data_IF_384574075346
#
_entry.id   IF_384574075346
#
_cell.length_a   1.000
_cell.length_b   1.000
_cell.length_c   1.000
_cell.angle_alpha   90.00
_cell.angle_beta   90.00
_cell.angle_gamma   90.00
#
_symmetry.space_group_name_H-M   'P 1'
#
loop_
_entity.id
_entity.type
_entity.pdbx_description
1 polymer ?
#
# COMPACT_ATOMS: atom_id res chain seq x y z
N UNK A 1 12.62 21.59 7.44
CA UNK A 1 13.09 21.12 8.88
C UNK A 1 11.66 21.69 9.53
N UNK A 2 11.03 20.60 10.27
CA UNK A 2 10.30 20.30 11.38
C UNK A 2 10.76 19.88 12.66
N UNK A 3 10.57 20.43 13.47
CA UNK A 3 10.42 20.04 15.08
C UNK A 3 9.63 19.50 15.65
N UNK A 4 9.82 17.95 15.58
CA UNK A 4 9.18 16.86 16.36
C UNK A 4 9.50 15.88 17.11
N UNK A 5 8.55 15.60 18.16
CA UNK A 5 8.95 14.44 19.28
C UNK A 5 10.34 14.73 19.39
N UNK A 6 10.97 16.21 19.93
CA UNK A 6 12.18 16.90 20.60
C UNK A 6 13.57 16.75 19.50
N UNK A 7 13.03 16.38 18.39
CA UNK A 7 14.26 16.11 17.19
C UNK A 7 13.90 17.27 15.78
N UNK A 8 14.91 18.13 15.47
CA UNK A 8 14.52 18.88 14.38
C UNK A 8 14.69 17.86 12.76
N UNK A 9 14.00 17.41 12.07
CA UNK A 9 14.07 16.79 10.89
C UNK A 9 13.19 16.86 9.76
N UNK A 10 13.60 16.47 8.21
CA UNK A 10 12.66 16.81 8.15
C UNK A 10 11.32 16.29 7.98
N UNK A 11 10.00 16.33 7.29
CA UNK A 11 8.99 16.33 7.54
C UNK A 11 8.91 14.99 6.40
N UNK A 12 9.15 13.63 7.25
CA UNK A 12 8.80 12.40 7.35
C UNK A 12 7.66 11.42 7.03
N UNK A 13 6.63 12.09 7.91
CA UNK A 13 5.25 11.74 8.26
C UNK A 13 4.62 12.66 8.21
N UNK A 14 2.91 12.61 7.69
CA UNK A 14 1.76 13.39 7.96
C UNK A 14 1.77 14.00 9.42
N UNK A 15 2.12 13.07 10.53
CA UNK A 15 2.10 14.38 11.75
C UNK A 15 3.29 15.06 11.74
N UNK A 16 4.40 14.77 11.25
CA UNK A 16 5.25 16.16 11.31
C UNK A 16 4.52 17.91 10.23
N UNK A 17 3.58 17.52 9.45
CA UNK A 17 2.88 18.27 8.69
C UNK A 17 1.75 18.87 9.83
N UNK A 18 1.21 18.39 10.54
CA UNK A 18 0.34 18.55 11.73
C UNK A 18 1.04 19.74 13.25
N UNK A 19 2.36 19.30 13.43
CA UNK A 19 3.16 19.83 14.04
C UNK A 19 4.28 21.42 13.52
N UNK A 20 3.62 20.60 12.38
CA UNK A 20 4.72 22.20 11.31
C UNK A 20 3.39 23.51 11.50
N UNK A 21 3.79 24.56 11.93
CA UNK A 21 3.18 25.66 11.68
C UNK A 21 3.28 26.04 10.16
N UNK A 22 1.77 27.05 9.69
CA UNK A 22 1.59 27.76 8.95
C UNK A 22 1.83 28.66 9.06
N UNK A 23 2.06 29.29 7.14
CA UNK A 23 2.64 30.87 7.13
C UNK A 23 1.77 31.10 6.01
N UNK A 24 0.93 32.98 5.64
CA UNK A 24 0.31 33.18 5.04
C UNK A 24 0.56 32.63 3.84
N UNK A 25 -1.04 31.90 3.22
CA UNK A 25 -0.60 31.72 1.87
C UNK A 25 -1.42 32.76 0.65
N UNK A 26 -0.93 32.64 -0.91
CA UNK A 26 -1.29 33.90 -1.85
C UNK A 26 -2.42 34.46 -1.09
N UNK A 27 -3.62 33.90 -0.44
CA UNK A 27 -4.81 34.76 -0.26
C UNK A 27 -4.79 35.39 1.05
N UNK A 28 -3.71 35.33 2.18
CA UNK A 28 -3.38 36.30 3.17
C UNK A 28 -4.25 35.08 3.99
N UNK A 29 -4.33 33.73 3.67
CA UNK A 29 -5.16 32.65 4.63
C UNK A 29 -3.84 32.08 5.61
N UNK A 30 -4.35 31.86 6.80
CA UNK A 30 -3.40 31.22 7.91
C UNK A 30 -3.99 30.09 8.83
N UNK A 31 -3.81 28.97 8.08
CA UNK A 31 -4.22 27.77 8.88
C UNK A 31 -3.79 27.18 10.46
N UNK A 32 -4.12 26.53 10.73
CA UNK A 32 -3.45 26.14 12.25
C UNK A 32 -2.14 25.38 12.26
N UNK A 33 -1.94 24.30 10.82
CA UNK A 33 -0.68 23.93 10.57
C UNK A 33 -1.06 23.22 9.11
N UNK A 34 0.10 23.06 8.76
CA UNK A 34 0.46 22.92 7.45
C UNK A 34 -0.93 21.81 6.48
N UNK A 35 -1.00 20.53 7.56
CA UNK A 35 -1.59 19.76 7.19
C UNK A 35 -3.14 20.20 7.12
N UNK A 36 -3.64 21.11 7.56
CA UNK A 36 -4.77 21.73 7.57
C UNK A 36 -4.95 22.53 6.50
N UNK A 37 -3.60 23.46 6.23
CA UNK A 37 -3.33 23.92 5.03
C UNK A 37 -3.90 23.01 3.58
N UNK A 38 -3.25 22.12 3.30
CA UNK A 38 -3.05 21.05 2.46
C UNK A 38 -4.73 20.79 2.40
N UNK A 39 -5.64 20.67 3.33
CA UNK A 39 -6.84 19.96 3.25
C UNK A 39 -7.82 21.20 2.95
N UNK A 40 -7.40 22.28 3.37
CA UNK A 40 -7.94 23.85 2.97
C UNK A 40 -7.72 24.03 1.36
N UNK A 41 -6.95 23.85 0.86
CA UNK A 41 -6.41 24.53 -0.62
C UNK A 41 -6.93 23.40 -0.78
N UNK A 42 -7.41 21.84 -0.95
CA UNK A 42 -8.63 21.12 -1.58
C UNK A 42 -9.17 21.32 -1.58
N UNK A 43 -9.97 21.76 -0.31
CA UNK A 43 -11.47 21.88 -0.71
C UNK A 43 -11.86 23.56 -1.41
N UNK A 44 -10.39 24.12 -1.61
CA UNK A 44 -10.70 25.00 -2.84
C UNK A 44 -10.93 24.71 -3.97
N UNK A 45 -10.61 23.45 -4.46
CA UNK A 45 -11.02 23.02 -5.92
C UNK A 45 -11.93 21.82 -5.86
N UNK A 46 -12.07 21.29 -4.62
CA UNK A 46 -13.13 19.86 -4.69
C UNK A 46 -14.90 20.29 -3.51
N UNK A 47 -15.51 19.50 -4.02
CA UNK A 47 -17.01 19.87 -3.49
C UNK A 47 -17.48 18.42 -3.08
N UNK A 48 -18.35 17.54 -2.13
CA UNK A 48 -18.40 16.72 -2.17
C UNK A 48 -20.24 16.85 -1.40
N UNK A 49 -20.68 16.16 -1.60
CA UNK A 49 -22.26 15.89 -0.84
C UNK A 49 -21.89 16.06 0.94
N UNK A 50 -22.94 16.72 1.15
CA UNK A 50 -22.66 17.86 3.02
C UNK A 50 -22.41 16.15 3.83
N UNK A 51 -23.30 15.03 3.24
CA UNK A 51 -23.52 14.15 4.06
C UNK A 51 -22.15 13.10 4.36
N UNK A 52 -21.22 13.15 3.15
CA UNK A 52 -20.21 12.50 2.88
C UNK A 52 -18.28 13.46 3.35
N UNK A 53 -18.79 14.35 3.84
CA UNK A 53 -17.63 15.28 4.08
C UNK A 53 -17.00 14.77 4.86
N UNK A 54 -17.19 14.13 5.98
CA UNK A 54 -16.68 13.42 7.47
C UNK A 54 -15.72 12.79 6.83
N UNK A 55 -16.50 11.66 5.51
CA UNK A 55 -15.73 10.73 5.02
C UNK A 55 -14.80 11.21 4.20
N UNK A 56 -14.90 11.83 3.46
CA UNK A 56 -13.67 12.45 2.45
C UNK A 56 -12.68 13.30 3.13
N UNK A 57 -13.27 13.74 4.24
CA UNK A 57 -11.63 14.47 5.27
C UNK A 57 -11.06 13.15 5.36
N UNK A 58 -11.66 11.73 6.30
CA UNK A 58 -11.01 10.86 6.31
C UNK A 58 -10.08 10.26 5.44
N UNK A 59 -10.60 9.90 3.94
CA UNK A 59 -10.11 9.22 3.15
C UNK A 59 -9.12 10.05 2.87
N UNK A 60 -8.93 11.77 2.87
CA UNK A 60 -7.79 12.47 1.69
C UNK A 60 -6.39 12.62 3.47
N UNK A 61 -6.93 12.98 4.41
CA UNK A 61 -6.14 12.09 5.32
C UNK A 61 -4.68 11.26 5.54
N UNK A 62 -6.17 10.02 5.06
CA UNK A 62 -5.43 8.79 4.71
C UNK A 62 -4.72 8.59 3.47
N UNK A 63 -4.58 9.24 2.34
CA UNK A 63 -4.24 9.41 1.44
C UNK A 63 -3.09 10.28 1.84
N UNK A 64 -2.96 11.43 2.11
CA UNK A 64 -1.92 12.55 2.87
C UNK A 64 -0.38 11.41 3.50
N UNK A 65 -0.99 10.33 4.88
CA UNK A 65 -0.05 9.57 4.93
C UNK A 65 0.55 8.64 4.03
N UNK A 66 -0.17 8.12 3.40
CA UNK A 66 0.81 7.59 1.78
C UNK A 66 1.52 8.46 1.15
N UNK A 67 0.85 9.55 0.79
CA UNK A 67 1.69 10.08 -0.30
C UNK A 67 3.22 10.87 0.24
N UNK A 68 2.97 11.52 1.46
CA UNK A 68 4.30 11.71 1.82
C UNK A 68 5.60 10.79 2.47
N UNK A 69 5.23 9.96 2.68
CA UNK A 69 5.98 8.49 2.16
C UNK A 69 6.33 8.08 0.81
N UNK A 70 5.84 8.22 0.10
CA UNK A 70 5.49 8.32 -1.36
C UNK A 70 6.47 8.97 -1.82
N UNK A 71 6.26 10.64 -1.29
CA UNK A 71 7.22 11.34 -2.49
C UNK A 71 8.63 11.41 -1.98
N UNK A 72 8.74 11.07 -1.05
CA UNK A 72 10.72 11.02 -0.60
C UNK A 72 11.09 9.51 -0.99
N UNK A 73 10.53 8.24 -1.21
CA UNK A 73 10.65 7.28 -2.30
C UNK A 73 10.65 7.67 -3.41
N UNK A 74 9.72 8.30 -4.18
CA UNK A 74 9.78 8.97 -5.73
C UNK A 74 10.85 9.70 -5.98
N UNK A 75 11.05 10.88 -4.65
CA UNK A 75 12.31 11.58 -5.31
C UNK A 75 13.34 11.22 -5.16
N UNK A 76 13.89 9.72 -4.47
CA UNK A 76 15.11 8.97 -4.55
C UNK A 76 15.16 8.62 -5.69
N UNK A 77 14.22 7.92 -6.28
CA UNK A 77 14.60 7.15 -7.89
C UNK A 77 14.44 8.11 -8.91
N UNK A 78 13.72 10.02 -8.63
CA UNK A 78 14.01 10.52 -9.44
C UNK A 78 15.48 11.68 -9.78
N UNK A 79 16.00 11.48 -8.08
CA UNK A 79 17.23 12.11 -8.28
C UNK A 79 18.28 10.85 -9.16
N UNK A 80 18.19 9.86 -8.51
CA UNK A 80 18.99 8.69 -9.73
C UNK A 80 18.71 9.49 -11.15
N UNK A 81 17.76 8.88 -11.76
CA UNK A 81 17.34 9.53 -13.07
C UNK A 81 18.06 10.65 -13.53
N UNK A 82 18.07 11.98 -12.40
CA UNK A 82 18.45 13.34 -12.72
C UNK A 82 20.11 13.18 -13.06
N UNK A 83 20.22 12.67 -12.31
CA UNK A 83 21.78 12.49 -11.73
C UNK A 83 22.78 11.62 -13.14
N UNK A 84 21.71 10.42 -13.62
CA UNK A 84 22.36 9.66 -15.07
C UNK A 84 22.42 11.11 -16.06
N UNK A 85 20.72 11.66 -16.25
CA UNK A 85 20.42 12.49 -17.08
C UNK A 85 21.64 13.57 -17.46
N UNK A 86 21.97 14.28 -16.03
CA UNK A 86 22.95 15.79 -16.18
C UNK A 86 24.22 15.35 -16.19
N UNK A 87 24.68 14.37 -15.39
CA UNK A 87 26.18 14.48 -14.87
C UNK A 87 26.36 12.94 -15.43
N UNK A 88 25.91 12.20 -16.30
CA UNK A 88 26.62 11.21 -16.81
C UNK A 88 25.86 11.09 -18.25
N UNK A 89 25.01 12.08 -18.63
CA UNK A 89 24.35 12.09 -20.17
C UNK A 89 24.14 11.14 -20.86
N UNK A 90 23.47 10.39 -19.75
CA UNK A 90 23.06 9.17 -19.90
C UNK A 90 21.55 8.89 -19.28
N UNK A 91 20.89 7.79 -20.49
CA UNK A 91 19.56 8.04 -19.79
C UNK A 91 19.37 6.69 -19.04
N UNK A 92 18.45 6.65 -18.22
CA UNK A 92 18.25 5.77 -17.67
C UNK A 92 16.70 5.58 -17.27
N UNK A 93 16.16 4.36 -17.07
CA UNK A 93 14.60 3.90 -17.10
C UNK A 93 14.31 3.90 -15.75
N UNK A 94 13.08 4.29 -15.15
CA UNK A 94 12.56 4.30 -13.77
C UNK A 94 12.71 2.63 -13.33
N UNK A 95 12.93 1.63 -14.04
CA UNK A 95 12.79 0.19 -13.32
C UNK A 95 14.21 0.50 -12.99
N UNK A 96 15.08 0.91 -13.67
CA UNK A 96 16.24 0.68 -13.48
C UNK A 96 17.11 1.71 -12.00
N UNK A 97 16.32 2.15 -12.14
CA UNK A 97 16.81 3.47 -11.26
C UNK A 97 16.92 2.85 -10.27
N UNK A 98 15.52 2.47 -9.88
CA UNK A 98 14.96 1.77 -8.94
C UNK A 98 16.22 0.35 -7.92
N UNK A 99 16.85 0.06 -8.89
CA UNK A 99 17.96 -0.85 -8.10
C UNK A 99 19.38 -0.09 -8.10
N UNK A 100 19.81 1.07 -8.70
CA UNK A 100 20.83 1.47 -8.37
C UNK A 100 21.21 2.64 -7.34
N UNK A 101 22.37 2.47 -6.51
CA UNK A 101 22.63 3.54 -5.79
C UNK A 101 23.64 4.36 -5.81
N UNK A 102 23.41 5.62 -5.37
CA UNK A 102 24.54 6.44 -5.37
C UNK A 102 25.08 6.85 -4.35
N UNK A 103 26.21 7.49 -4.64
CA UNK A 103 26.85 7.74 -3.34
C UNK A 103 26.19 9.00 -2.60
N UNK A 104 26.24 9.61 -1.59
CA UNK A 104 25.64 11.23 -0.65
C UNK A 104 26.24 12.16 -1.53
N UNK A 105 27.93 12.16 -2.56
CA UNK A 105 28.32 12.75 -3.50
C UNK A 105 27.67 13.30 -4.64
N UNK A 106 26.84 12.01 -4.87
CA UNK A 106 26.41 11.88 -6.03
C UNK A 106 24.53 12.45 -5.86
N UNK A 107 24.53 12.32 -4.88
CA UNK A 107 22.84 12.58 -4.58
C UNK A 107 23.01 14.40 -4.67
N UNK A 108 23.51 14.65 -3.61
CA UNK A 108 23.99 16.12 -3.96
C UNK A 108 23.94 17.29 -4.94
N UNK A 109 24.65 16.76 -5.76
CA UNK A 109 24.81 17.78 -6.95
C UNK A 109 23.44 17.49 -7.69
N UNK A 110 22.27 16.93 -7.40
CA UNK A 110 21.03 16.89 -7.93
C UNK A 110 20.00 16.93 -6.93
N UNK A 111 19.87 18.10 -6.44
CA UNK A 111 18.67 18.13 -5.47
C UNK A 111 17.34 17.89 -6.16
N UNK A 112 16.05 17.62 -6.03
CA UNK A 112 15.14 18.08 -6.36
C UNK A 112 14.53 19.11 -6.66
N UNK A 113 13.82 20.01 -7.34
CA UNK A 113 13.65 21.49 -7.28
C UNK A 113 13.25 22.00 -5.81
N UNK A 114 11.88 21.07 -4.91
CA UNK A 114 11.12 21.50 -4.81
C UNK A 114 12.51 21.09 -2.80
N UNK A 115 13.56 20.58 -3.18
CA UNK A 115 14.17 20.70 -2.14
C UNK A 115 15.25 22.16 -2.40
N UNK A 116 15.63 22.33 -3.89
CA UNK A 116 16.63 23.03 -3.98
C UNK A 116 16.94 24.38 -3.52
N UNK A 117 15.99 25.15 -2.32
CA UNK A 117 16.51 26.16 -1.55
C UNK A 117 16.23 25.53 0.12
N UNK A 118 16.15 24.31 -0.04
CA UNK A 118 16.17 23.71 1.80
C UNK A 118 17.36 22.43 1.60
N UNK A 119 18.38 23.35 1.63
CA UNK A 119 19.79 22.32 1.48
C UNK A 119 19.81 21.87 2.83
N UNK A 120 19.77 21.83 3.89
CA UNK A 120 19.73 21.23 5.64
C UNK A 120 18.86 20.26 5.17
N UNK A 121 17.48 20.33 4.69
CA UNK A 121 16.37 19.44 5.00
C UNK A 121 16.96 18.16 3.68
N UNK A 122 17.25 18.60 2.44
CA UNK A 122 17.77 17.80 1.30
C UNK A 122 19.56 16.71 1.90
N UNK A 123 20.18 17.54 2.73
CA UNK A 123 21.24 16.78 3.17
C UNK A 123 20.69 15.70 4.24
N UNK A 124 19.97 16.01 4.93
CA UNK A 124 19.51 15.17 5.89
C UNK A 124 18.42 14.00 5.55
N UNK A 125 18.01 14.16 4.22
CA UNK A 125 17.27 12.91 3.38
C UNK A 125 18.17 12.06 2.96
N UNK A 126 19.33 13.30 2.03
CA UNK A 126 20.37 11.88 1.50
C UNK A 126 21.07 11.27 2.67
N UNK A 127 21.31 11.73 3.40
CA UNK A 127 21.99 11.40 4.44
C UNK A 127 21.18 9.76 5.43
N UNK A 128 20.18 9.70 5.49
CA UNK A 128 19.12 8.85 5.75
C UNK A 128 19.38 7.89 4.72
N UNK A 129 19.45 7.97 3.53
CA UNK A 129 19.51 6.84 2.62
C UNK A 129 20.86 6.53 2.00
N UNK A 130 21.74 6.71 2.37
CA UNK A 130 22.99 6.42 2.57
C UNK A 130 23.67 5.60 4.09
N UNK A 131 22.76 5.55 5.02
CA UNK A 131 22.80 4.93 6.42
C UNK A 131 22.43 3.71 5.64
N UNK A 132 23.65 2.90 6.29
CA UNK A 132 24.31 0.88 6.32
C UNK A 132 22.47 0.49 6.52
N UNK A 133 21.98 0.72 7.82
CA UNK A 133 20.58 0.24 7.80
C UNK A 133 19.91 0.39 6.99
N UNK A 134 19.16 1.80 6.86
CA UNK A 134 18.54 1.81 5.58
C UNK A 134 18.63 1.22 4.37
N UNK A 135 20.23 0.90 3.47
CA UNK A 135 20.52 -0.21 2.69
C UNK A 135 19.80 -1.54 2.94
N UNK A 136 20.10 -2.01 4.10
CA UNK A 136 20.22 -3.21 4.72
C UNK A 136 18.08 -3.53 4.61
N UNK A 137 17.67 -2.53 5.54
CA UNK A 137 16.23 -2.26 5.57
C UNK A 137 15.50 -2.73 3.91
N UNK A 138 15.88 -1.82 3.26
CA UNK A 138 15.21 -1.63 1.50
C UNK A 138 15.47 -2.91 1.10
N UNK A 139 16.82 -3.29 1.01
CA UNK A 139 17.25 -4.91 0.39
C UNK A 139 16.37 -5.79 0.68
N UNK A 140 16.52 -6.16 1.89
CA UNK A 140 15.57 -6.71 2.77
C UNK A 140 14.15 -6.61 2.34
N UNK A 141 13.41 -5.94 1.74
CA UNK A 141 12.01 -5.72 1.62
C UNK A 141 12.06 -5.65 -0.02
N UNK A 142 13.01 -5.62 -0.47
CA UNK A 142 13.19 -6.10 -2.29
C UNK A 142 13.57 -7.19 -2.73
N UNK A 143 14.25 -7.99 -1.52
CA UNK A 143 14.33 -9.39 -1.43
C UNK A 143 12.35 -10.04 -1.05
N UNK A 144 12.24 -9.93 0.11
CA UNK A 144 11.02 -10.44 0.06
C UNK A 144 10.11 -10.30 -0.82
N UNK A 145 10.21 -9.06 -1.93
CA UNK A 145 9.01 -8.47 -2.97
C UNK A 145 9.50 -9.97 -3.99
N UNK A 146 10.87 -10.47 -4.14
CA UNK A 146 11.31 -11.17 -5.10
C UNK A 146 10.84 -12.36 -4.67
N UNK A 147 10.58 -12.86 -3.48
CA UNK A 147 9.99 -14.20 -2.98
C UNK A 147 9.18 -14.33 -3.62
N UNK A 148 8.38 -13.43 -3.71
CA UNK A 148 6.35 -13.70 -4.17
C UNK A 148 6.44 -14.24 -5.65
N UNK A 149 5.83 -15.53 -5.85
CA UNK A 149 5.61 -16.28 -6.59
C UNK A 149 4.58 -15.92 -8.11
N UNK A 150 3.90 -14.68 -7.51
CA UNK A 150 3.09 -14.27 -8.38
C UNK A 150 2.56 -13.27 -7.42
N UNK A 151 1.20 -12.62 -8.36
CA UNK A 151 0.30 -11.40 -7.09
C UNK A 151 -0.44 -11.74 -6.62
N UNK A 152 -0.13 -11.42 -5.27
CA UNK A 152 -0.80 -11.88 -3.67
C UNK A 152 -2.16 -12.40 -4.09
N UNK A 153 -3.06 -11.51 -5.20
CA UNK A 153 -4.45 -11.89 -5.77
C UNK A 153 -4.63 -10.86 -6.67
N UNK A 154 -5.90 -11.18 -7.44
CA UNK A 154 -6.17 -10.59 -8.40
C UNK A 154 -7.57 -9.33 -8.22
N UNK A 155 -8.05 -9.46 -6.81
CA UNK A 155 -9.02 -8.57 -6.47
C UNK A 155 -8.73 -6.98 -7.20
N UNK A 156 -7.25 -6.58 -7.26
CA UNK A 156 -6.83 -5.36 -7.08
C UNK A 156 -7.14 -4.65 -6.36
N UNK A 157 -7.72 -3.43 -6.15
CA UNK A 157 -8.40 -2.57 -4.85
C UNK A 157 -9.84 -2.69 -4.34
N UNK A 158 -10.41 -3.55 -4.96
CA UNK A 158 -11.66 -4.30 -4.53
C UNK A 158 -11.48 -4.86 -3.14
N UNK A 159 -11.80 -4.58 -2.04
CA UNK A 159 -12.36 -5.81 -1.09
C UNK A 159 -12.84 -7.21 -1.39
N UNK A 160 -12.39 -8.07 -1.02
CA UNK A 160 -12.81 -9.24 -1.58
C UNK A 160 -14.81 -9.32 -1.49
N UNK A 161 -15.30 -8.64 -0.85
CA UNK A 161 -17.13 -8.59 -1.21
C UNK A 161 -17.23 -7.91 -2.17
N UNK A 162 -16.60 -6.77 -2.85
CA UNK A 162 -16.44 -6.25 -3.84
C UNK A 162 -16.34 -6.84 -4.74
N UNK A 163 -15.51 -7.90 -4.60
CA UNK A 163 -14.92 -8.41 -5.65
C UNK A 163 -15.79 -9.57 -6.12
N UNK A 164 -16.49 -10.64 -5.04
CA UNK A 164 -17.62 -11.35 -5.61
C UNK A 164 -18.46 -10.70 -5.82
N UNK A 165 -19.04 -9.33 -5.55
CA UNK A 165 -19.96 -8.94 -6.15
C UNK A 165 -19.78 -8.31 -7.69
N UNK A 166 -18.59 -8.03 -7.99
CA UNK A 166 -18.16 -8.03 -9.53
C UNK A 166 -18.29 -9.02 -10.31
N UNK A 167 -17.42 -10.42 -10.01
CA UNK A 167 -17.28 -11.86 -10.25
C UNK A 167 -19.19 -12.02 -10.50
N UNK A 168 -20.27 -12.29 -9.65
CA UNK A 168 -21.63 -11.89 -9.37
C UNK A 168 -21.93 -11.76 -10.71
N UNK A 169 -21.60 -10.12 -10.93
CA UNK A 169 -22.15 -9.63 -11.73
C UNK A 169 -21.98 -9.99 -13.05
N UNK A 170 -20.48 -10.29 -13.50
CA UNK A 170 -20.08 -10.93 -15.01
C UNK A 170 -20.50 -12.35 -15.12
N UNK A 171 -21.34 -13.07 -14.25
CA UNK A 171 -21.58 -14.50 -14.15
C UNK A 171 -22.61 -14.79 -14.19
N UNK A 172 -23.42 -13.92 -14.27
CA UNK A 172 -24.92 -13.69 -14.56
C UNK A 172 -25.99 -14.18 -13.06
N UNK A 173 -25.18 -13.57 -11.77
CA UNK A 173 -25.83 -12.83 -10.71
C UNK A 173 -25.55 -13.87 -9.74
N UNK A 174 -25.22 -14.59 -9.56
CA UNK A 174 -25.01 -15.91 -8.76
C UNK A 174 -24.63 -15.73 -7.09
N UNK A 175 -25.43 -15.75 -6.53
CA UNK A 175 -24.86 -15.53 -5.08
C UNK A 175 -23.65 -16.37 -4.77
N UNK A 176 -22.92 -15.58 -3.95
CA UNK A 176 -21.27 -16.36 -3.63
C UNK A 176 -20.74 -16.48 -2.41
N UNK A 177 -20.16 -17.35 -2.06
CA UNK A 177 -19.74 -17.76 -0.87
C UNK A 177 -18.37 -16.73 -0.70
N UNK A 178 -17.97 -16.76 0.63
CA UNK A 178 -16.61 -16.08 1.12
C UNK A 178 -15.51 -16.63 0.24
N UNK A 179 -15.81 -17.84 1.18
CA UNK A 179 -14.52 -19.05 1.05
C UNK A 179 -14.38 -19.32 -0.69
N UNK A 180 -15.68 -18.96 -1.67
CA UNK A 180 -15.11 -19.22 -2.81
C UNK A 180 -14.73 -17.49 -3.74
N UNK A 181 -14.98 -16.82 -3.26
CA UNK A 181 -14.40 -15.72 -3.15
C UNK A 181 -12.79 -15.27 -3.40
N UNK A 182 -12.38 -15.94 -1.83
CA UNK A 182 -11.45 -16.51 -1.86
C UNK A 182 -10.59 -17.22 -2.62
N UNK A 183 -10.89 -18.18 -3.21
CA UNK A 183 -10.45 -19.22 -4.16
C UNK A 183 -10.10 -18.67 -5.34
N UNK A 184 -10.96 -18.30 -5.92
CA UNK A 184 -11.52 -16.96 -7.00
C UNK A 184 -10.28 -15.77 -6.93
N UNK A 185 -10.27 -15.17 -6.07
CA UNK A 185 -9.37 -14.14 -6.20
C UNK A 185 -7.61 -14.48 -6.14
N UNK A 186 -7.21 -15.54 -6.39
CA UNK A 186 -6.22 -16.46 -6.34
C UNK A 186 -5.90 -17.23 -7.77
N UNK A 187 -7.54 -17.73 -8.70
CA UNK A 187 -7.43 -17.98 -9.25
C UNK A 187 -7.42 -16.96 -11.01
N UNK A 188 -7.95 -16.04 -10.46
CA UNK A 188 -8.02 -14.98 -11.73
C UNK A 188 -8.98 -13.36 -11.39
N UNK A 189 -9.06 -12.58 -12.22
CA UNK A 189 -9.72 -11.59 -12.03
C UNK A 189 -11.55 -12.03 -12.18
N UNK A 190 -12.51 -10.82 -11.70
CA UNK A 190 -13.38 -10.90 -11.13
C UNK A 190 -14.26 -11.03 -12.63
N UNK A 191 -13.86 -10.70 -13.86
CA UNK A 191 -14.10 -11.29 -15.52
C UNK A 191 -13.83 -12.33 -16.06
N UNK A 192 -12.75 -12.97 -15.18
CA UNK A 192 -12.66 -14.12 -15.90
C UNK A 192 -13.18 -15.50 -15.93
N UNK A 193 -13.43 -16.28 -17.00
CA UNK A 193 -14.04 -17.69 -17.07
C UNK A 193 -13.40 -18.46 -16.10
N UNK A 194 -13.50 -18.31 -15.01
CA UNK A 194 -12.99 -19.21 -13.82
C UNK A 194 -14.10 -19.31 -13.01
N UNK A 195 -14.08 -21.03 -12.54
CA UNK A 195 -14.86 -21.49 -11.30
C UNK A 195 -14.01 -22.01 -9.90
N UNK A 196 -14.33 -22.17 -9.17
CA UNK A 196 -14.04 -23.01 -8.04
C UNK A 196 -14.23 -24.10 -7.74
N UNK A 197 -13.43 -25.14 -7.42
CA UNK A 197 -13.54 -26.51 -7.73
C UNK A 197 -12.80 -27.28 -6.08
N UNK A 198 -13.35 -27.91 -5.10
CA UNK A 198 -12.45 -28.22 -4.37
C UNK A 198 -11.74 -29.03 -4.16
N UNK A 199 -11.70 -29.75 -5.98
CA UNK A 199 -10.80 -31.05 -5.93
C UNK A 199 -9.49 -30.12 -6.93
N UNK A 200 -9.86 -29.11 -6.70
CA UNK A 200 -8.47 -27.97 -8.01
C UNK A 200 -6.92 -28.17 -7.24
N UNK A 201 -5.94 -28.35 -7.93
CA UNK A 201 -4.66 -28.66 -7.36
C UNK A 201 -3.99 -27.49 -7.23
N UNK A 202 -3.17 -27.32 -6.61
CA UNK A 202 -2.07 -26.40 -5.78
C UNK A 202 -2.16 -25.61 -7.25
N UNK A 203 -1.78 -25.87 -8.18
CA UNK A 203 -1.45 -25.34 -9.43
C UNK A 203 -2.54 -24.51 -9.82
N UNK A 204 -3.50 -24.47 -9.90
CA UNK A 204 -5.09 -23.55 -10.14
C UNK A 204 -4.80 -22.54 -9.31
N UNK A 205 -3.86 -21.97 -8.39
CA UNK A 205 -3.77 -21.19 -7.93
C UNK A 205 -2.79 -20.22 -8.36
N UNK A 206 -2.55 -18.93 -8.04
CA UNK A 206 -1.62 -17.83 -8.25
C UNK A 206 -0.32 -18.12 -7.08
N UNK A 207 -0.19 -18.50 -5.88
CA UNK A 207 0.39 -18.80 -4.90
C UNK A 207 -0.29 -20.36 -4.40
N UNK A 208 0.60 -21.26 -4.21
CA UNK A 208 -0.14 -22.64 -3.87
C UNK A 208 -0.08 -22.58 -2.19
N UNK A 209 0.14 -21.84 -1.96
CA UNK A 209 -0.40 -22.21 0.06
C UNK A 209 -1.67 -21.82 -0.34
N UNK A 210 -2.39 -21.36 -0.83
CA UNK A 210 -3.97 -20.93 -0.89
C UNK A 210 -4.63 -22.22 -1.21
N UNK A 211 -4.24 -22.97 -2.08
CA UNK A 211 -4.81 -24.57 -1.84
C UNK A 211 -4.69 -25.55 -0.30
N UNK A 212 -3.99 -24.99 0.25
CA UNK A 212 -3.28 -25.45 1.54
C UNK A 212 -4.48 -24.95 2.60
N UNK A 213 -4.10 -23.76 2.20
CA UNK A 213 -5.20 -23.05 2.99
C UNK A 213 -7.02 -23.58 3.37
N UNK A 214 -7.43 -23.34 1.98
CA UNK A 214 -8.65 -24.23 1.26
C UNK A 214 -9.00 -25.51 2.20
N UNK A 215 -7.60 -26.52 2.09
CA UNK A 215 -8.13 -27.54 2.74
C UNK A 215 -8.29 -27.68 4.58
N UNK A 216 -7.64 -26.96 4.89
CA UNK A 216 -6.97 -26.78 6.04
C UNK A 216 -8.50 -26.51 6.52
N UNK A 217 -8.81 -25.05 6.20
CA UNK A 217 -10.47 -24.47 6.61
C UNK A 217 -11.58 -25.62 6.31
N UNK A 218 -11.61 -26.14 5.38
CA UNK A 218 -12.54 -27.18 4.64
C UNK A 218 -13.14 -28.54 5.84
N UNK A 219 -11.33 -28.98 5.93
CA UNK A 219 -11.48 -29.71 7.06
C UNK A 219 -11.73 -29.71 8.88
N UNK A 220 -10.90 -28.78 8.92
CA UNK A 220 -11.28 -28.01 10.12
C UNK A 220 -12.96 -27.56 10.51
N UNK A 221 -13.70 -26.83 9.15
CA UNK A 221 -15.02 -26.75 9.58
C UNK A 221 -15.93 -27.54 9.26
N UNK A 222 -15.52 -28.98 8.59
CA UNK A 222 -16.54 -30.07 8.40
C UNK A 222 -16.26 -31.20 9.82
N UNK A 223 -15.07 -30.96 10.42
CA UNK A 223 -15.11 -31.21 11.77
C UNK A 223 -15.85 -30.53 13.17
N UNK A 224 -15.94 -29.19 13.01
CA UNK A 224 -17.23 -28.30 13.64
C UNK A 224 -18.40 -28.52 13.44
N UNK A 225 -18.61 -28.51 12.33
CA UNK A 225 -20.40 -28.21 12.01
C UNK A 225 -21.02 -29.49 11.15
N UNK A 226 -20.08 -30.48 11.20
CA UNK A 226 -20.22 -31.80 10.15
C UNK A 226 -19.80 -32.28 8.89
N UNK A 227 -19.50 -33.63 8.57
CA UNK A 227 -19.41 -33.83 7.26
C UNK A 227 -20.30 -33.11 5.82
N UNK A 228 -21.64 -33.04 5.98
CA UNK A 228 -22.27 -32.24 5.54
C UNK A 228 -22.29 -30.67 5.23
N UNK A 229 -21.65 -30.22 6.25
CA UNK A 229 -21.27 -28.59 5.87
C UNK A 229 -20.20 -28.46 4.62
N UNK A 230 -20.78 -27.70 4.07
CA UNK A 230 -20.48 -27.05 2.38
C UNK A 230 -19.85 -25.90 2.92
N UNK A 231 -18.63 -25.72 2.79
CA UNK A 231 -17.76 -24.64 2.95
C UNK A 231 -17.90 -23.64 1.65
N UNK A 232 -18.09 -23.95 0.60
CA UNK A 232 -18.50 -23.11 -0.73
C UNK A 232 -19.30 -22.13 -0.30
N UNK A 233 -20.63 -23.27 0.11
CA UNK A 233 -22.01 -22.14 0.29
C UNK A 233 -22.56 -21.25 1.28
N UNK A 234 -21.94 -21.99 2.46
CA UNK A 234 -22.26 -21.18 3.99
C UNK A 234 -21.37 -20.20 4.14
N UNK A 235 -21.60 -19.40 5.38
CA UNK A 235 -20.63 -18.06 5.88
C UNK A 235 -19.19 -18.78 6.33
N UNK A 236 -18.08 -17.82 6.83
CA UNK A 236 -17.08 -18.47 6.80
C UNK A 236 -17.64 -18.28 8.55
N UNK A 237 -16.84 -19.42 8.76
CA UNK A 237 -16.68 -19.33 10.21
C UNK A 237 -15.48 -18.73 10.95
N UNK A 238 -15.61 -17.83 11.29
CA UNK A 238 -14.86 -16.99 12.01
C UNK A 238 -13.85 -17.79 12.94
N UNK A 239 -14.14 -18.69 13.95
CA UNK A 239 -13.26 -19.48 14.99
C UNK A 239 -12.50 -20.28 14.31
N UNK A 240 -12.93 -20.89 13.37
CA UNK A 240 -12.69 -22.06 12.41
C UNK A 240 -11.35 -21.11 12.18
N UNK A 241 -11.42 -20.24 11.31
CA UNK A 241 -10.45 -19.27 10.27
C UNK A 241 -9.09 -18.86 11.29
N UNK A 242 -9.22 -18.55 12.56
CA UNK A 242 -9.13 -17.86 13.57
C UNK A 242 -7.59 -19.08 14.26
N UNK A 243 -8.24 -20.28 14.47
CA UNK A 243 -8.07 -21.68 15.18
C UNK A 243 -7.01 -21.94 14.32
N UNK A 244 -7.44 -22.02 12.57
CA UNK A 244 -6.24 -22.59 11.34
C UNK A 244 -5.45 -21.11 10.98
N UNK A 245 -5.98 -20.46 11.03
CA UNK A 245 -5.47 -19.04 10.30
C UNK A 245 -3.84 -19.00 11.42
N UNK A 246 -3.68 -19.77 12.50
CA UNK A 246 -2.86 -19.45 13.24
C UNK A 246 -2.97 -18.11 14.14
N UNK A 247 -4.25 -17.08 13.90
CA UNK A 247 -4.73 -16.04 14.81
C UNK A 247 -3.63 -14.74 14.16
N UNK A 248 -3.86 -13.58 14.96
CA UNK A 248 -2.94 -12.28 14.34
C UNK A 248 -1.77 -12.54 15.48
N UNK A 249 -0.55 -12.92 15.34
CA UNK A 249 0.73 -12.75 16.50
C UNK A 249 0.51 -11.68 17.93
N UNK A 250 -0.58 -10.64 17.37
CA UNK A 250 -0.68 -9.70 18.41
C UNK A 250 -2.23 -9.75 19.36
N UNK A 251 -2.86 -10.81 19.51
CA UNK A 251 -3.90 -10.94 20.67
C UNK A 251 -4.92 -9.91 20.58
N UNK A 252 -5.51 -9.63 19.79
CA UNK A 252 -6.78 -8.81 19.49
C UNK A 252 -7.27 -9.85 18.65
N UNK A 253 -8.73 -9.98 19.31
CA UNK A 253 -9.97 -10.73 18.77
C UNK A 253 -10.86 -9.65 17.51
#
# INVERSE_FOLDING_TARGET
>A
MVHYADKQEPAYTWDHYKNAADFPDRDNRVFQHKAERVMGEMWDFFICEPEKEAMAAHVINNACRKLVRDMHYESRVQTIITYYATARQMRVEKKEARTIELTREQYVLVPPWWCASHWTAWSYIVNKWCEPHWHETHNACRERRLMMPGAPHHQGNLTLSEYAARWSAAHGGQPYGQLKAFALSHKGKATADIDYNPEDPPEAYNIATVHSRLSEYTSAAREVHGPEWDPSTEPLDGEVVMRVGGGKKHGRY
#
